data_IF_365860912932
#
_entry.id   IF_365860912932
#
_cell.length_a   1.000
_cell.length_b   1.000
_cell.length_c   1.000
_cell.angle_alpha   90.00
_cell.angle_beta   90.00
_cell.angle_gamma   90.00
#
_symmetry.space_group_name_H-M   'P 1'
#
loop_
_entity.id
_entity.type
_entity.pdbx_description
1 polymer ?
#
# COMPACT_ATOMS: atom_id res chain seq x y z
N UNK A 1 -15.18 -31.13 7.75
CA UNK A 1 -14.03 -31.46 7.47
C UNK A 1 -12.99 -30.07 7.68
N UNK A 2 -11.95 -29.60 8.54
CA UNK A 2 -11.14 -28.51 8.02
C UNK A 2 -10.86 -28.58 6.58
N UNK A 3 -10.75 -27.47 6.28
CA UNK A 3 -10.08 -27.01 4.39
C UNK A 3 -8.40 -27.03 4.98
N UNK A 4 -7.84 -28.01 4.31
CA UNK A 4 -6.39 -27.77 4.08
C UNK A 4 -5.85 -26.76 2.67
N UNK A 5 -4.56 -26.34 3.17
CA UNK A 5 -4.39 -25.14 2.26
C UNK A 5 -3.01 -26.43 2.09
N UNK A 6 -2.67 -26.46 0.92
CA UNK A 6 -1.07 -27.16 -0.02
C UNK A 6 0.09 -26.23 -0.16
N UNK A 7 -0.67 -25.40 -0.69
CA UNK A 7 0.40 -23.90 -1.33
C UNK A 7 -0.31 -23.09 -1.29
N UNK A 8 0.78 -21.85 -0.41
CA UNK A 8 0.19 -20.46 -1.00
C UNK A 8 1.60 -19.26 0.02
N UNK A 9 1.15 -18.53 -0.18
CA UNK A 9 1.95 -17.31 0.62
C UNK A 9 1.15 -15.86 1.21
N UNK A 10 2.10 -15.22 2.14
CA UNK A 10 1.49 -14.15 3.11
C UNK A 10 2.57 -13.20 2.68
N UNK A 11 2.01 -12.28 2.24
CA UNK A 11 2.84 -11.14 1.84
C UNK A 11 2.69 -9.75 3.22
N UNK A 12 3.23 -9.25 3.77
CA UNK A 12 2.97 -8.25 4.75
C UNK A 12 3.40 -6.71 4.30
N UNK A 13 2.88 -6.30 3.56
CA UNK A 13 3.57 -5.06 3.66
C UNK A 13 3.36 -3.41 4.76
N UNK A 14 4.53 -3.08 4.68
CA UNK A 14 4.84 -1.67 5.17
C UNK A 14 5.29 -0.57 4.12
N UNK A 15 4.31 0.93 4.18
CA UNK A 15 4.57 1.69 3.09
C UNK A 15 5.25 2.73 3.85
N UNK A 16 6.43 3.46 3.24
CA UNK A 16 7.13 4.69 4.04
C UNK A 16 7.07 5.31 3.38
N UNK A 17 6.69 7.21 3.68
CA UNK A 17 7.18 8.24 2.59
C UNK A 17 8.16 8.12 3.30
N UNK A 18 9.17 8.85 2.48
CA UNK A 18 10.62 9.53 2.86
C UNK A 18 11.31 10.83 1.92
N UNK A 19 10.13 11.07 1.58
CA UNK A 19 10.97 12.25 0.44
C UNK A 19 9.99 12.52 -0.64
N UNK A 20 10.23 13.68 -1.44
CA UNK A 20 9.47 14.29 -2.48
C UNK A 20 9.66 13.47 -3.08
N UNK A 21 11.17 12.96 -3.99
CA UNK A 21 11.29 12.42 -4.89
C UNK A 21 12.48 11.18 -4.89
N UNK A 22 12.77 10.31 -5.30
CA UNK A 22 13.95 9.57 -5.39
C UNK A 22 14.47 9.00 -6.56
N UNK A 23 15.58 9.48 -7.12
CA UNK A 23 16.15 8.85 -8.84
C UNK A 23 16.52 7.87 -8.39
N UNK A 24 15.60 6.78 -9.12
CA UNK A 24 15.59 5.18 -9.47
C UNK A 24 17.01 4.64 -10.19
N UNK A 25 17.59 5.31 -10.69
CA UNK A 25 18.63 5.52 -11.54
C UNK A 25 19.89 5.73 -10.68
N UNK A 26 20.30 6.58 -10.03
CA UNK A 26 21.51 6.60 -8.92
C UNK A 26 21.31 6.05 -7.67
N UNK A 27 20.04 5.12 -7.33
CA UNK A 27 19.77 4.53 -6.65
C UNK A 27 20.28 2.61 -6.79
N UNK A 28 19.55 2.71 -8.22
CA UNK A 28 20.28 1.68 -8.27
C UNK A 28 21.79 1.23 -8.52
N UNK A 29 22.49 2.10 -8.98
CA UNK A 29 24.06 2.39 -9.14
C UNK A 29 24.25 2.51 -8.09
N UNK A 30 24.09 2.90 -6.39
CA UNK A 30 24.05 2.83 -5.30
C UNK A 30 23.74 1.55 -4.91
N UNK A 31 22.24 0.84 -5.14
CA UNK A 31 22.71 -0.72 -4.55
C UNK A 31 23.57 -1.96 -5.30
N UNK A 32 23.75 -1.38 -6.62
CA UNK A 32 24.64 -2.39 -7.32
C UNK A 32 25.80 -2.99 -7.76
N UNK A 33 26.58 -1.81 -6.39
CA UNK A 33 27.85 -2.43 -5.81
C UNK A 33 27.53 -3.38 -4.85
N UNK A 34 26.68 -4.49 -4.02
CA UNK A 34 26.14 -4.83 -3.07
C UNK A 34 24.46 -5.66 -3.59
N UNK A 35 23.86 -5.70 -4.53
CA UNK A 35 23.03 -5.99 -4.86
C UNK A 35 22.60 -6.63 -6.00
N UNK A 36 22.60 -8.41 -5.90
CA UNK A 36 21.83 -8.67 -7.46
C UNK A 36 20.46 -9.06 -7.42
N UNK A 37 19.89 -7.85 -7.96
CA UNK A 37 18.27 -8.01 -7.71
C UNK A 37 17.41 -7.30 -9.09
N UNK A 38 16.85 -7.46 -10.01
CA UNK A 38 16.12 -7.37 -11.23
C UNK A 38 15.57 -6.19 -11.13
N UNK A 39 15.45 -4.54 -11.86
CA UNK A 39 14.05 -4.16 -11.62
C UNK A 39 12.90 -4.96 -11.86
N UNK A 40 11.88 -4.35 -10.60
CA UNK A 40 10.73 -5.39 -11.35
C UNK A 40 10.33 -4.68 -12.89
N UNK A 41 11.08 -6.37 -13.58
CA UNK A 41 9.63 -6.26 -14.77
C UNK A 41 8.86 -6.73 -14.03
N UNK A 42 7.33 -5.97 -14.13
CA UNK A 42 5.68 -6.72 -14.54
C UNK A 42 6.29 -7.70 -15.81
N UNK A 43 6.09 -9.02 -15.85
CA UNK A 43 6.25 -9.87 -16.79
C UNK A 43 6.10 -8.95 -18.11
N UNK A 44 7.00 -8.90 -19.26
CA UNK A 44 7.35 -8.63 -20.34
C UNK A 44 6.31 -9.68 -21.29
N UNK A 45 5.29 -10.17 -20.81
CA UNK A 45 4.63 -10.69 -21.83
C UNK A 45 3.74 -9.82 -22.56
N UNK A 46 4.38 -9.05 -23.24
CA UNK A 46 3.66 -7.75 -24.24
C UNK A 46 2.12 -7.66 -24.36
N UNK A 47 1.18 -8.43 -23.85
CA UNK A 47 -0.26 -8.41 -23.87
C UNK A 47 -1.09 -8.36 -22.69
N UNK A 48 -0.17 -8.18 -21.61
CA UNK A 48 -1.15 -8.12 -19.70
C UNK A 48 -0.09 -7.39 -19.34
N UNK A 49 0.59 -6.39 -19.19
CA UNK A 49 1.32 -5.64 -18.00
C UNK A 49 0.50 -3.94 -17.87
N UNK A 50 0.54 -4.19 -16.60
CA UNK A 50 0.99 -2.93 -16.19
C UNK A 50 1.97 -2.15 -16.24
N UNK A 51 1.61 -1.00 -17.45
CA UNK A 51 3.28 -0.13 -18.14
C UNK A 51 3.21 0.65 -17.11
N UNK A 52 3.76 0.56 -15.61
CA UNK A 52 4.31 1.56 -15.05
C UNK A 52 5.19 2.34 -15.72
N UNK A 53 5.18 3.74 -16.09
CA UNK A 53 6.62 4.08 -16.60
C UNK A 53 7.94 4.46 -16.12
N UNK A 54 7.43 3.96 -14.68
CA UNK A 54 8.55 4.54 -14.11
C UNK A 54 8.56 2.95 -12.56
N UNK A 55 8.77 2.05 -13.30
CA UNK A 55 8.85 0.60 -12.07
C UNK A 55 9.86 0.82 -11.00
N UNK A 56 9.68 0.74 -10.04
CA UNK A 56 9.71 0.33 -8.81
C UNK A 56 11.45 -0.46 -8.64
N UNK A 57 12.00 0.25 -8.18
CA UNK A 57 13.38 -0.62 -7.88
C UNK A 57 13.33 -2.06 -7.05
N UNK A 58 12.93 -3.50 -6.66
CA UNK A 58 12.89 -4.62 -6.25
C UNK A 58 14.36 -4.39 -5.51
N UNK A 59 14.34 -4.73 -4.27
CA UNK A 59 15.69 -4.89 -3.54
C UNK A 59 15.37 -5.93 -2.56
N UNK A 60 16.43 -7.07 -2.50
CA UNK A 60 16.04 -8.44 -1.82
C UNK A 60 17.00 -7.51 -0.24
N UNK A 61 16.10 -7.85 1.04
CA UNK A 61 16.81 -7.12 2.01
C UNK A 61 17.40 -8.27 3.42
N UNK A 62 17.18 -9.97 2.25
CA UNK A 62 17.65 -11.22 3.27
C UNK A 62 16.10 -11.43 3.90
N UNK A 63 16.68 -12.41 4.99
CA UNK A 63 15.96 -13.34 6.07
C UNK A 63 15.90 -13.19 7.05
N UNK A 64 14.67 -13.49 8.18
CA UNK A 64 14.89 -13.69 9.17
C UNK A 64 13.93 -14.69 9.82
N UNK A 65 13.55 -14.87 10.70
CA UNK A 65 12.64 -15.80 11.56
C UNK A 65 11.65 -15.14 11.94
N UNK A 66 10.60 -14.63 11.95
CA UNK A 66 9.27 -14.37 12.79
C UNK A 66 8.61 -14.76 13.46
N UNK A 67 8.31 -14.94 15.03
CA UNK A 67 8.44 -15.59 16.30
C UNK A 67 6.91 -15.19 16.40
N UNK A 68 5.69 -15.76 16.52
CA UNK A 68 4.45 -15.62 16.35
C UNK A 68 3.64 -16.22 16.64
N UNK A 69 2.70 -16.05 17.87
CA UNK A 69 1.91 -17.24 18.29
C UNK A 69 1.04 -18.33 18.14
N UNK A 70 1.06 -18.35 16.35
CA UNK A 70 0.95 -19.39 15.71
C UNK A 70 2.19 -20.21 15.17
N UNK A 71 3.23 -19.74 15.52
CA UNK A 71 4.47 -20.60 15.38
C UNK A 71 5.91 -19.57 14.90
N UNK A 72 6.52 -20.27 14.28
CA UNK A 72 8.02 -19.79 13.90
C UNK A 72 7.92 -19.98 12.32
N UNK A 73 8.39 -18.63 11.90
CA UNK A 73 7.88 -18.77 10.27
C UNK A 73 9.12 -17.95 9.86
N UNK A 74 9.93 -18.48 8.52
CA UNK A 74 11.40 -18.12 7.80
C UNK A 74 10.06 -16.73 6.92
N UNK A 75 10.75 -15.80 7.09
CA UNK A 75 10.20 -14.53 6.23
C UNK A 75 11.32 -14.52 5.42
N UNK A 76 11.20 -14.16 4.23
CA UNK A 76 11.93 -13.34 3.17
C UNK A 76 11.42 -11.71 3.10
N UNK A 77 12.47 -10.71 2.70
CA UNK A 77 11.88 -9.18 3.02
C UNK A 77 12.40 -9.07 2.06
N UNK A 78 12.20 -8.13 1.18
CA UNK A 78 12.24 -7.26 -0.17
C UNK A 78 11.43 -5.79 0.24
N UNK A 79 11.96 -4.79 -0.72
CA UNK A 79 11.48 -3.62 -0.36
C UNK A 79 11.28 -3.02 -2.31
N UNK A 80 10.61 -2.18 -2.57
CA UNK A 80 10.30 -1.70 -3.45
C UNK A 80 11.07 0.09 -3.61
N UNK A 81 11.72 0.52 -4.54
CA UNK A 81 11.41 1.75 -3.91
C UNK A 81 10.95 2.51 -5.55
N UNK A 82 10.04 3.30 -5.26
CA UNK A 82 9.07 4.26 -6.11
C UNK A 82 9.70 5.68 -5.77
N UNK A 83 9.93 6.21 -7.35
CA UNK A 83 10.66 7.28 -7.90
C UNK A 83 9.58 9.01 -7.19
N UNK A 84 8.52 8.66 -6.54
CA UNK A 84 8.13 9.79 -5.99
C UNK A 84 8.08 9.39 -4.22
N UNK A 85 9.29 9.05 -3.66
CA UNK A 85 9.61 9.22 -2.16
C UNK A 85 9.02 7.82 -1.36
N UNK A 86 8.57 7.20 -2.08
CA UNK A 86 7.92 6.20 -1.29
C UNK A 86 8.99 4.64 -1.34
N UNK A 87 8.77 4.12 -0.06
CA UNK A 87 9.60 2.36 -0.14
C UNK A 87 8.39 1.56 0.42
N UNK A 88 8.37 0.82 -0.12
CA UNK A 88 7.31 -0.30 0.32
C UNK A 88 8.07 -1.34 0.51
N UNK A 89 8.07 -2.31 2.29
CA UNK A 89 8.78 -3.09 2.41
C UNK A 89 7.79 -4.05 2.86
N UNK A 90 7.95 -5.62 1.95
CA UNK A 90 7.43 -6.58 1.95
C UNK A 90 8.07 -7.83 3.32
N UNK A 91 7.43 -7.91 4.03
CA UNK A 91 7.79 -9.29 4.71
C UNK A 91 6.66 -10.83 3.65
N UNK A 92 7.16 -11.50 3.15
CA UNK A 92 6.76 -12.56 2.57
C UNK A 92 6.74 -14.04 3.13
N UNK A 93 5.56 -14.54 3.65
CA UNK A 93 6.10 -15.76 4.41
C UNK A 93 5.23 -17.02 3.91
N UNK A 94 5.68 -18.19 3.60
CA UNK A 94 5.13 -19.23 2.99
C UNK A 94 4.72 -20.03 3.83
N UNK A 95 3.23 -19.71 3.99
CA UNK A 95 1.85 -21.09 4.10
C UNK A 95 2.50 -22.50 3.88
N UNK A 96 2.86 -23.37 5.17
CA UNK A 96 3.26 -24.34 5.43
C UNK A 96 2.41 -25.49 4.67
N UNK A 97 2.41 -26.38 3.58
CA UNK A 97 1.76 -27.21 3.07
C UNK A 97 1.24 -28.29 4.32
N UNK A 98 -0.41 -28.25 4.40
CA UNK A 98 -0.95 -28.82 5.04
C UNK A 98 -1.59 -28.36 5.99
N UNK A 99 -1.31 -26.91 6.15
CA UNK A 99 -1.86 -26.14 6.82
C UNK A 99 -3.71 -26.05 7.41
N UNK A 100 -4.26 -25.91 8.23
CA UNK A 100 -5.71 -25.86 8.40
C UNK A 100 -5.83 -24.34 8.16
N UNK A 101 -7.29 -24.14 7.55
CA UNK A 101 -7.84 -23.00 7.63
C UNK A 101 -7.92 -22.04 8.91
N UNK A 102 -8.13 -22.69 9.77
CA UNK A 102 -8.44 -21.90 11.40
C UNK A 102 -7.11 -21.77 11.59
N UNK A 103 -5.89 -22.40 11.49
CA UNK A 103 -4.60 -21.87 11.53
C UNK A 103 -4.21 -21.00 10.77
N UNK A 104 -4.59 -20.68 9.25
CA UNK A 104 -4.09 -19.67 8.71
C UNK A 104 -5.02 -18.20 9.34
N UNK A 105 -5.78 -18.25 9.74
CA UNK A 105 -7.05 -17.24 10.11
C UNK A 105 -6.42 -16.74 11.75
N UNK A 106 -5.69 -18.50 12.69
CA UNK A 106 -4.89 -17.72 13.81
C UNK A 106 -3.51 -16.56 13.56
N UNK A 107 -3.30 -17.24 12.49
CA UNK A 107 -1.94 -16.57 12.15
C UNK A 107 -2.12 -15.18 11.35
N UNK A 108 -3.05 -15.07 10.94
CA UNK A 108 -3.82 -13.85 10.57
C UNK A 108 -3.52 -12.44 11.61
N UNK A 109 -4.30 -13.46 12.73
CA UNK A 109 -4.75 -12.45 13.97
C UNK A 109 -3.55 -11.97 14.89
N UNK A 110 -2.27 -13.03 14.77
CA UNK A 110 -1.06 -13.03 15.34
C UNK A 110 -0.01 -11.95 14.63
N UNK A 111 -0.41 -11.98 12.96
CA UNK A 111 0.40 -10.78 12.52
C UNK A 111 -0.30 -9.62 12.57
N UNK A 112 -1.58 -9.46 12.38
CA UNK A 112 -2.35 -7.74 12.77
C UNK A 112 -1.74 -7.00 14.17
N UNK A 113 -1.64 -7.31 14.90
CA UNK A 113 -0.91 -7.40 16.50
C UNK A 113 0.25 -7.52 16.45
N UNK A 114 1.51 -7.69 15.42
CA UNK A 114 2.93 -8.15 15.84
C UNK A 114 3.53 -6.69 15.66
N UNK A 115 4.23 -6.27 16.81
CA UNK A 115 5.25 -5.09 17.32
C UNK A 115 6.55 -5.55 16.18
N UNK A 116 6.62 -6.80 15.78
CA UNK A 116 7.59 -7.49 15.85
C UNK A 116 8.19 -7.27 14.14
N UNK A 117 6.97 -7.09 13.16
CA UNK A 117 7.08 -6.90 12.11
C UNK A 117 7.12 -5.81 11.69
N UNK A 118 6.81 -4.90 12.62
CA UNK A 118 6.58 -3.26 12.54
C UNK A 118 7.98 -2.83 12.62
N UNK A 119 8.92 -3.12 13.73
CA UNK A 119 9.95 -2.92 13.92
C UNK A 119 11.33 -3.27 13.17
N UNK A 120 10.95 -4.35 12.63
CA UNK A 120 11.55 -4.95 11.06
C UNK A 120 11.61 -4.12 9.85
N UNK A 121 10.33 -4.20 9.78
CA UNK A 121 9.88 -3.13 8.32
C UNK A 121 10.72 -1.66 8.65
N UNK A 122 10.65 -1.30 9.77
CA UNK A 122 10.95 0.37 10.41
C UNK A 122 13.10 -0.21 10.19
N UNK A 123 13.36 -1.08 10.83
CA UNK A 123 14.63 -1.04 10.73
C UNK A 123 15.44 -1.79 9.24
N UNK A 124 14.56 -2.30 8.14
CA UNK A 124 15.26 -2.40 7.01
C UNK A 124 15.24 -1.09 6.26
N UNK A 125 13.64 -1.16 6.44
CA UNK A 125 13.44 0.55 5.86
C UNK A 125 14.98 1.85 6.17
N UNK A 126 15.19 1.87 7.46
CA UNK A 126 15.81 2.61 7.75
C UNK A 126 17.70 2.57 6.94
N UNK A 127 18.05 1.24 7.32
CA UNK A 127 19.11 0.61 6.64
C UNK A 127 18.95 0.67 4.89
N UNK A 128 17.89 0.73 4.11
CA UNK A 128 18.02 0.71 2.84
C UNK A 128 18.02 2.90 2.39
N UNK A 129 17.33 3.45 3.48
CA UNK A 129 17.09 4.82 3.38
C UNK A 129 18.64 5.48 3.43
N UNK A 130 19.24 4.97 4.21
CA UNK A 130 20.72 5.29 4.82
C UNK A 130 22.01 5.39 3.15
N UNK A 131 21.49 4.02 2.99
CA UNK A 131 22.12 3.33 1.55
C UNK A 131 21.68 4.19 0.15
N UNK A 132 20.81 4.79 0.01
CA UNK A 132 20.15 5.54 -0.95
C UNK A 132 19.90 6.69 -0.88
N UNK A 133 20.52 7.51 0.34
CA UNK A 133 20.39 8.70 0.60
C UNK A 133 20.87 9.63 -0.51
N UNK A 134 21.90 9.46 -0.93
CA UNK A 134 22.13 10.42 -2.14
C UNK A 134 21.73 10.11 -3.17
N UNK A 135 20.85 9.41 -3.77
CA UNK A 135 19.85 9.39 -4.75
C UNK A 135 18.25 10.04 -4.29
N UNK A 136 17.79 10.89 -2.93
CA UNK A 136 17.01 11.14 -2.14
C UNK A 136 17.30 12.46 -3.02
N UNK A 137 15.53 13.01 -3.06
CA UNK A 137 15.85 14.40 -3.09
C UNK A 137 14.56 15.11 -2.78
N UNK A 138 14.94 16.43 -1.91
CA UNK A 138 13.48 16.55 -0.98
C UNK A 138 13.28 15.90 0.51
N UNK A 139 14.75 15.38 0.95
CA UNK A 139 14.21 14.29 2.62
C UNK A 139 13.04 15.06 3.36
N UNK A 140 12.54 13.87 3.15
CA UNK A 140 10.92 14.28 4.28
C UNK A 140 10.68 13.18 5.03
N UNK A 141 10.52 13.06 6.44
CA UNK A 141 10.07 11.67 6.97
C UNK A 141 8.65 12.05 7.62
N UNK A 142 7.38 11.39 6.81
CA UNK A 142 6.20 11.18 7.59
C UNK A 142 6.44 10.28 8.19
N UNK A 143 5.93 10.43 9.60
CA UNK A 143 5.81 9.37 10.93
C UNK A 143 4.94 8.13 10.42
N UNK A 144 3.75 8.67 9.78
CA UNK A 144 2.41 7.52 9.12
C UNK A 144 3.31 7.03 8.47
N UNK A 145 2.43 5.92 8.04
CA UNK A 145 2.76 4.41 7.40
C UNK A 145 1.68 3.88 6.84
N UNK A 146 1.89 3.25 5.76
CA UNK A 146 0.40 2.44 5.34
C UNK A 146 0.64 1.09 5.57
N UNK A 147 0.23 -0.11 6.47
CA UNK A 147 0.12 -1.40 6.56
C UNK A 147 -0.55 -2.50 5.80
N UNK A 148 -0.83 -3.46 5.72
CA UNK A 148 -1.75 -4.05 4.23
C UNK A 148 -0.86 -5.73 4.51
N UNK A 149 -2.26 -6.73 4.72
CA UNK A 149 -1.51 -8.21 4.45
C UNK A 149 -2.29 -9.00 3.09
N UNK A 150 -1.79 -9.27 2.34
CA UNK A 150 -1.91 -9.96 1.64
C UNK A 150 -2.23 -11.44 1.63
N UNK A 151 -3.23 -12.06 1.24
CA UNK A 151 -3.16 -13.79 1.64
C UNK A 151 -2.72 -14.41 0.56
N UNK A 152 -2.08 -15.04 -0.47
CA UNK A 152 -2.29 -15.78 -1.55
C UNK A 152 -2.47 -17.53 -1.38
N UNK A 153 -3.44 -18.08 -1.84
CA UNK A 153 -3.93 -19.58 -2.22
C UNK A 153 -3.13 -19.82 -3.46
N UNK A 154 -2.34 -20.57 -3.88
CA UNK A 154 -2.09 -21.47 -4.71
C UNK A 154 -2.89 -22.56 -4.76
N UNK A 155 -3.04 -23.74 -4.09
CA UNK A 155 -3.80 -24.51 -3.77
C UNK A 155 -4.19 -24.52 -2.63
N UNK A 156 -5.49 -25.35 -2.17
CA UNK A 156 -6.26 -25.73 -0.92
C UNK A 156 -7.13 -26.77 -1.59
N UNK A 157 -7.53 -27.41 -0.33
CA UNK A 157 -9.35 -28.25 -0.83
C UNK A 157 -10.27 -27.85 -1.20
N UNK A 158 -10.46 -27.80 -2.64
CA UNK A 158 -11.99 -27.09 -3.24
C UNK A 158 -11.18 -25.66 -3.94
N UNK A 159 -10.36 -25.55 -3.72
CA UNK A 159 -9.80 -23.88 -4.43
C UNK A 159 -9.80 -24.41 -6.09
N UNK A 160 -9.85 -25.62 -6.59
CA UNK A 160 -10.58 -25.37 -8.01
C UNK A 160 -11.33 -24.31 -8.56
N UNK A 161 -12.67 -24.31 -7.82
CA UNK A 161 -13.49 -23.68 -8.00
C UNK A 161 -13.47 -22.30 -7.03
N UNK A 162 -13.19 -21.31 -7.01
CA UNK A 162 -12.79 -20.29 -6.00
C UNK A 162 -13.97 -19.52 -5.80
N UNK A 163 -15.09 -19.51 -6.51
CA UNK A 163 -16.76 -19.08 -5.83
C UNK A 163 -17.17 -19.80 -4.83
N UNK A 164 -17.28 -20.86 -5.17
CA UNK A 164 -17.58 -22.35 -3.99
C UNK A 164 -16.54 -22.36 -2.89
N UNK A 165 -15.47 -22.40 -2.67
CA UNK A 165 -14.54 -22.61 -2.07
C UNK A 165 -14.79 -21.11 -0.93
N UNK A 166 -14.84 -20.30 -1.23
CA UNK A 166 -14.78 -18.90 -0.20
C UNK A 166 -16.70 -19.10 0.11
N UNK A 167 -16.59 -19.97 0.00
CA UNK A 167 -18.47 -20.21 0.45
C UNK A 167 -17.94 -21.54 1.56
N UNK A 168 -17.03 -22.25 1.66
CA UNK A 168 -16.68 -23.29 2.26
C UNK A 168 -16.46 -22.49 3.62
N UNK A 169 -15.56 -21.68 3.50
CA UNK A 169 -14.36 -20.97 4.41
C UNK A 169 -14.65 -20.01 4.62
N UNK A 170 -14.21 -19.57 6.08
CA UNK A 170 -14.72 -18.20 6.79
C UNK A 170 -13.56 -17.19 6.33
N UNK A 171 -14.01 -16.83 5.64
CA UNK A 171 -13.66 -15.69 4.61
C UNK A 171 -13.13 -14.10 5.54
N UNK A 172 -14.37 -13.86 5.76
CA UNK A 172 -14.24 -13.07 6.51
C UNK A 172 -13.53 -12.75 8.36
N UNK A 173 -13.42 -14.36 9.04
CA UNK A 173 -12.48 -14.39 10.02
C UNK A 173 -10.59 -14.29 9.49
N UNK A 174 -10.79 -14.28 8.31
CA UNK A 174 -9.20 -14.17 7.41
C UNK A 174 -8.55 -12.98 7.25
N UNK A 175 -9.75 -12.49 6.42
CA UNK A 175 -9.69 -10.87 6.35
C UNK A 175 -9.92 -9.33 7.11
N UNK A 176 -10.49 -10.12 8.33
CA UNK A 176 -10.33 -9.00 9.36
C UNK A 176 -9.63 -9.02 10.46
N UNK A 177 -8.68 -10.86 10.63
CA UNK A 177 -7.89 -11.43 11.73
C UNK A 177 -9.00 -11.56 13.02
N UNK A 178 -9.76 -12.33 12.55
CA UNK A 178 -10.80 -12.34 14.09
C UNK A 178 -11.24 -14.03 14.38
N UNK A 179 -10.05 -14.05 15.10
CA UNK A 179 -10.08 -15.40 15.41
C UNK A 179 -11.50 -16.06 16.79
N UNK A 180 -11.62 -14.97 17.09
CA UNK A 180 -12.79 -14.99 18.41
C UNK A 180 -14.15 -14.68 18.30
N UNK A 181 -14.40 -13.65 17.23
CA UNK A 181 -15.57 -13.02 17.26
C UNK A 181 -16.77 -13.66 15.97
N UNK A 182 -18.00 -14.21 16.47
CA UNK A 182 -18.59 -14.48 15.56
C UNK A 182 -19.14 -13.15 14.46
N UNK A 183 -18.52 -12.64 13.43
CA UNK A 183 -18.95 -12.30 12.92
C UNK A 183 -20.52 -12.14 11.91
N UNK A 184 -21.12 -10.57 11.82
CA UNK A 184 -22.52 -10.94 11.47
C UNK A 184 -22.67 -11.71 9.90
N UNK A 185 -23.48 -12.43 9.70
CA UNK A 185 -24.23 -12.86 8.25
C UNK A 185 -23.60 -11.94 7.27
N UNK A 186 -24.40 -10.58 7.45
CA UNK A 186 -24.48 -9.56 6.71
C UNK A 186 -23.38 -8.95 6.06
N UNK A 187 -22.56 -9.11 6.78
CA UNK A 187 -20.69 -8.44 6.60
C UNK A 187 -19.89 -9.94 5.82
N UNK A 188 -20.12 -11.01 6.86
CA UNK A 188 -19.66 -12.07 5.86
C UNK A 188 -20.18 -12.36 4.06
N UNK A 189 -21.58 -11.89 3.88
CA UNK A 189 -21.52 -11.99 2.97
C UNK A 189 -21.19 -10.62 1.93
N UNK A 190 -21.67 -9.62 2.22
CA UNK A 190 -20.62 -8.58 1.59
C UNK A 190 -19.33 -8.88 1.36
N UNK A 191 -18.37 -9.40 2.06
CA UNK A 191 -17.05 -9.72 1.35
C UNK A 191 -17.53 -11.06 0.15
N UNK A 192 -17.95 -12.20 0.35
CA UNK A 192 -18.26 -12.78 -0.61
C UNK A 192 -18.87 -12.22 -1.91
N UNK A 193 -19.27 -11.55 -1.58
CA UNK A 193 -20.60 -10.61 -2.46
C UNK A 193 -19.32 -9.71 -3.61
N UNK A 194 -18.69 -8.95 -2.79
CA UNK A 194 -17.28 -8.05 -3.47
C UNK A 194 -16.00 -8.85 -4.21
N UNK A 195 -15.98 -10.15 -4.37
CA UNK A 195 -14.97 -10.78 -5.16
C UNK A 195 -15.29 -10.97 -5.99
N UNK A 196 -13.70 -10.33 -7.42
CA UNK A 196 -13.68 -10.25 -8.52
C UNK A 196 -12.95 -11.18 -8.53
N UNK A 197 -13.53 -11.72 -10.32
CA UNK A 197 -12.76 -12.64 -10.52
C UNK A 197 -12.79 -12.77 -12.33
N UNK A 198 -11.16 -13.22 -12.85
CA UNK A 198 -11.19 -12.88 -14.19
C UNK A 198 -11.35 -14.14 -15.05
N UNK A 199 -10.51 -15.37 -14.35
CA UNK A 199 -10.94 -16.53 -15.31
C UNK A 199 -12.01 -17.61 -14.14
N UNK A 200 -12.04 -18.63 -14.86
CA UNK A 200 -13.18 -19.66 -13.47
C UNK A 200 -11.84 -20.51 -12.45
N UNK A 201 -10.23 -19.59 -12.88
CA UNK A 201 -9.44 -20.30 -11.64
C UNK A 201 -9.26 -19.56 -10.85
N UNK A 202 -9.27 -18.18 -11.29
CA UNK A 202 -8.59 -17.04 -10.07
C UNK A 202 -9.94 -16.50 -9.47
N UNK A 203 -9.71 -15.77 -8.05
CA UNK A 203 -10.70 -14.60 -7.45
C UNK A 203 -9.45 -13.91 -6.63
N UNK A 204 -10.34 -12.52 -6.07
CA UNK A 204 -9.83 -11.71 -5.43
C UNK A 204 -10.89 -10.81 -4.63
N UNK A 205 -10.59 -11.26 -3.55
CA UNK A 205 -11.36 -9.88 -2.44
C UNK A 205 -10.36 -9.59 -2.05
N UNK A 206 -10.69 -7.97 -1.91
CA UNK A 206 -9.74 -6.71 -1.34
C UNK A 206 -10.93 -6.33 -0.51
N UNK A 207 -9.91 -5.74 0.65
CA UNK A 207 -10.65 -4.98 1.92
C UNK A 207 -9.58 -3.55 2.11
N UNK A 208 -9.96 -3.49 2.73
CA UNK A 208 -9.57 -2.03 3.64
C UNK A 208 -7.72 -2.30 3.70
N UNK A 209 -7.86 -3.13 4.76
CA UNK A 209 -6.00 -3.67 5.49
C UNK A 209 -6.18 -5.19 5.56
N UNK A 210 -6.55 -5.66 4.16
CA UNK A 210 -5.89 -6.78 3.59
C UNK A 210 -6.74 -7.31 2.48
N UNK A 211 -5.89 -8.44 1.67
CA UNK A 211 -6.59 -9.18 0.41
C UNK A 211 -6.54 -11.24 1.14
N UNK A 212 -7.86 -11.42 0.25
CA UNK A 212 -7.43 -12.60 0.07
C UNK A 212 -7.24 -12.82 -1.78
N UNK A 213 -6.12 -13.78 -2.13
CA UNK A 213 -6.23 -13.98 -3.65
C UNK A 213 -6.19 -15.59 -4.03
N UNK A 214 -7.02 -15.99 -4.66
CA UNK A 214 -6.66 -17.33 -5.13
C UNK A 214 -6.49 -17.03 -6.83
N UNK A 215 -4.72 -17.53 -6.78
CA UNK A 215 -4.05 -17.74 -7.92
C UNK A 215 -2.86 -19.29 -7.66
N UNK A 216 -3.67 -19.76 -8.47
CA UNK A 216 -3.42 -21.63 -8.95
C UNK A 216 -1.99 -21.27 -9.79
N UNK A 217 -1.66 -20.03 -10.51
CA UNK A 217 -0.57 -19.97 -11.70
C UNK A 217 0.61 -19.14 -10.79
N UNK A 218 0.65 -18.53 -9.31
CA UNK A 218 1.31 -18.49 -8.43
C UNK A 218 1.61 -17.01 -8.87
N UNK A 219 0.55 -16.23 -9.97
CA UNK A 219 0.95 -15.00 -10.09
C UNK A 219 0.32 -13.90 -9.03
N UNK A 220 1.19 -13.04 -9.13
CA UNK A 220 1.70 -12.02 -8.39
C UNK A 220 0.77 -10.57 -9.16
N UNK A 221 0.76 -10.31 -10.05
CA UNK A 221 0.21 -9.26 -10.60
C UNK A 221 -0.82 -8.25 -9.63
N UNK A 222 -1.68 -8.68 -9.30
CA UNK A 222 -3.03 -8.18 -8.52
C UNK A 222 -2.60 -8.02 -7.12
N UNK A 223 -1.54 -9.13 -6.60
CA UNK A 223 -0.81 -8.30 -5.24
C UNK A 223 0.12 -7.18 -5.37
N UNK A 224 0.65 -6.70 -6.55
CA UNK A 224 1.59 -5.85 -7.33
C UNK A 224 0.72 -5.06 -7.47
N UNK A 225 -0.90 -4.79 -7.92
CA UNK A 225 -1.19 -3.49 -8.11
C UNK A 225 -1.93 -3.18 -6.87
N UNK A 226 -1.99 -3.89 -5.49
CA UNK A 226 -2.53 -3.48 -4.17
C UNK A 226 -1.65 -3.20 -3.73
N UNK A 227 -0.06 -3.55 -3.68
CA UNK A 227 0.92 -2.56 -3.23
C UNK A 227 0.75 -1.29 -3.99
N UNK A 228 1.42 -1.21 -5.08
CA UNK A 228 1.10 -0.04 -5.81
C UNK A 228 -0.32 1.10 -5.27
N UNK A 229 -1.26 0.64 -5.17
CA UNK A 229 -2.73 1.27 -4.67
C UNK A 229 -2.16 1.80 -3.58
N UNK A 230 -1.66 1.29 -2.11
CA UNK A 230 -1.39 1.44 -0.83
C UNK A 230 0.14 2.24 -1.51
N UNK A 231 0.63 2.78 -1.81
CA UNK A 231 1.37 3.94 -2.01
C UNK A 231 0.70 5.30 -2.51
N UNK A 232 0.06 4.68 -3.67
CA UNK A 232 -1.02 6.22 -3.84
C UNK A 232 -1.82 6.61 -2.27
N UNK A 233 -2.43 5.75 -1.27
CA UNK A 233 -3.53 5.94 -0.24
C UNK A 233 -2.34 6.31 0.52
N UNK A 234 -1.17 6.17 0.85
CA UNK A 234 -0.30 6.85 1.55
C UNK A 234 0.29 8.44 1.31
N UNK A 235 0.04 8.42 -0.10
CA UNK A 235 0.50 9.96 -1.19
C UNK A 235 -0.84 10.69 -0.56
N UNK A 236 -1.77 10.59 -0.88
CA UNK A 236 -3.75 11.26 -0.82
C UNK A 236 -3.41 11.55 1.02
N UNK A 237 -3.13 10.21 2.03
CA UNK A 237 -3.45 10.47 3.29
C UNK A 237 -2.24 12.15 3.77
N UNK A 238 -0.53 11.82 3.24
CA UNK A 238 0.48 12.83 3.22
C UNK A 238 -0.37 14.50 3.03
N UNK A 239 -1.09 14.58 1.81
CA UNK A 239 -1.63 15.82 1.00
C UNK A 239 -2.72 15.84 2.24
N UNK A 240 -3.32 15.38 2.24
CA UNK A 240 -4.67 15.63 2.77
C UNK A 240 -4.39 16.00 4.78
N UNK A 241 -2.97 15.45 5.09
CA UNK A 241 -2.92 16.21 6.39
C UNK A 241 -1.99 16.89 6.36
N UNK A 242 -1.17 17.27 5.30
CA UNK A 242 0.00 18.48 5.37
C UNK A 242 -0.75 19.51 4.89
N UNK A 243 -1.70 19.43 4.16
CA UNK A 243 -3.12 20.93 4.13
C UNK A 243 -3.53 21.08 5.06
N UNK A 244 -4.20 20.15 5.75
CA UNK A 244 -5.02 20.10 7.32
C UNK A 244 -3.78 21.22 8.00
N UNK A 245 -2.53 20.93 8.52
CA UNK A 245 -1.76 21.57 9.03
C UNK A 245 -1.46 22.86 8.68
N UNK A 246 -1.92 23.33 7.08
CA UNK A 246 -1.33 24.30 6.41
C UNK A 246 -2.82 25.54 7.00
N UNK A 247 -4.15 24.73 6.70
CA UNK A 247 -5.21 25.41 7.34
C UNK A 247 -5.36 25.99 8.81
N UNK A 248 -4.70 24.94 9.29
CA UNK A 248 -4.57 25.44 11.14
C UNK A 248 -3.38 26.20 11.43
N UNK A 249 -2.70 26.84 10.63
CA UNK A 249 -1.30 27.56 11.09
C UNK A 249 -1.94 28.79 10.90
N UNK A 250 -2.76 29.02 9.56
CA UNK A 250 -3.57 30.11 8.97
C UNK A 250 -4.89 30.93 10.26
N UNK A 251 -5.19 29.45 10.32
CA UNK A 251 -6.28 30.23 11.07
C UNK A 251 -5.83 30.41 12.45
N UNK A 252 -4.87 30.31 13.34
CA UNK A 252 -4.24 30.59 14.47
C UNK A 252 -3.37 32.01 14.21
N UNK A 253 -3.11 32.03 12.84
CA UNK A 253 -2.67 33.34 12.12
C UNK A 253 -3.65 34.65 12.42
N UNK A 254 -5.02 34.09 12.09
CA UNK A 254 -5.96 35.27 11.92
C UNK A 254 -6.23 35.68 13.05
N UNK A 255 -6.33 34.54 13.69
CA UNK A 255 -7.08 34.71 15.33
C UNK A 255 -6.16 35.41 16.48
N UNK A 256 -4.99 35.68 16.23
CA UNK A 256 -3.82 36.40 16.95
C UNK A 256 -3.57 38.10 16.35
N UNK A 257 -4.57 37.67 15.25
CA UNK A 257 -4.84 39.11 14.93
C UNK A 257 -5.38 40.58 15.39
N UNK A 258 -5.98 40.22 16.25
CA UNK A 258 -6.45 41.22 17.39
C UNK A 258 -5.97 42.42 18.05
N UNK A 259 -4.37 41.90 17.98
CA UNK A 259 -3.08 43.41 18.72
C UNK A 259 -2.04 42.98 17.53
N UNK A 260 -2.32 44.31 17.14
CA UNK A 260 -0.84 44.69 16.35
C UNK A 260 -0.08 44.23 15.54
N UNK A 261 0.43 44.09 13.97
CA UNK A 261 1.53 44.21 13.03
C UNK A 261 1.44 43.66 11.75
N UNK A 262 0.74 44.65 10.81
CA UNK A 262 0.32 44.31 9.56
C UNK A 262 0.98 43.82 8.61
N UNK A 263 2.41 44.09 8.96
CA UNK A 263 3.73 43.29 7.96
C UNK A 263 3.96 42.73 7.84
N UNK A 264 4.18 41.69 9.00
CA UNK A 264 5.16 40.13 9.23
C UNK A 264 3.79 39.26 8.87
N UNK A 265 2.34 39.81 9.08
CA UNK A 265 1.39 38.86 8.56
C UNK A 265 1.03 38.64 7.05
N UNK A 266 1.07 39.99 6.02
CA UNK A 266 1.52 39.77 5.02
C UNK A 266 2.51 39.39 3.95
N UNK A 267 3.63 39.26 4.94
CA UNK A 267 4.59 38.39 4.33
C UNK A 267 4.68 36.47 4.73
N UNK A 268 4.01 36.31 6.15
CA UNK A 268 3.53 35.38 6.21
C UNK A 268 2.35 34.47 5.81
N UNK A 269 1.95 35.19 4.69
CA UNK A 269 0.10 35.16 3.95
C UNK A 269 1.03 34.23 2.41
N UNK A 270 2.04 35.55 2.21
CA UNK A 270 2.45 35.44 0.86
C UNK A 270 3.13 34.46 0.60
N UNK A 271 4.11 34.01 2.05
CA UNK A 271 5.04 32.60 1.90
C UNK A 271 3.78 31.78 1.95
N UNK A 272 2.72 31.32 2.79
CA UNK A 272 1.90 30.14 2.53
C UNK A 272 1.15 29.91 1.74
N UNK A 273 0.59 31.15 1.06
CA UNK A 273 0.14 31.07 -0.86
C UNK A 273 1.03 30.66 -1.16
N UNK A 274 2.03 30.68 -1.86
CA UNK A 274 3.04 30.68 -2.38
C UNK A 274 3.86 28.59 -2.26
N UNK A 275 4.14 28.29 -0.79
CA UNK A 275 3.85 27.09 -0.87
C UNK A 275 2.93 26.35 -1.00
N UNK A 276 1.73 27.12 -0.98
CA UNK A 276 0.20 25.82 -0.93
C UNK A 276 0.08 26.11 -2.75
N UNK A 277 0.48 26.74 -3.22
CA UNK A 277 0.09 26.62 -4.85
C UNK A 277 1.48 25.64 -5.00
N UNK A 278 2.54 25.83 -4.74
CA UNK A 278 3.87 24.44 -5.11
C UNK A 278 2.71 23.12 -4.59
N UNK A 279 2.63 22.89 -3.85
CA UNK A 279 1.69 21.78 -3.09
C UNK A 279 0.65 21.42 -3.86
N UNK A 280 -0.16 22.00 -4.31
CA UNK A 280 -0.92 22.23 -5.54
C UNK A 280 -0.34 21.79 -6.53
N UNK A 281 0.38 22.35 -7.41
CA UNK A 281 0.98 21.55 -8.47
C UNK A 281 1.84 20.02 -8.19
N UNK A 282 2.57 19.81 -7.00
CA UNK A 282 3.05 18.57 -6.56
C UNK A 282 1.45 17.96 -6.72
N UNK A 283 0.65 18.19 -6.26
CA UNK A 283 -0.54 17.03 -6.17
C UNK A 283 -0.91 16.93 -7.47
N UNK A 284 -1.46 18.01 -8.42
CA UNK A 284 -1.55 17.89 -9.21
C UNK A 284 -1.27 16.46 -10.18
N UNK A 285 0.08 16.96 -10.56
CA UNK A 285 1.20 16.10 -10.68
C UNK A 285 0.96 14.58 -10.25
N UNK A 286 0.96 14.37 -8.90
CA UNK A 286 0.66 12.98 -8.41
C UNK A 286 -0.21 12.31 -8.92
N UNK A 287 -1.77 13.23 -8.64
CA UNK A 287 -3.10 12.83 -9.69
C UNK A 287 -3.08 12.66 -11.41
N UNK A 288 -2.28 13.02 -11.73
CA UNK A 288 -2.16 12.69 -13.22
C UNK A 288 -1.37 11.27 -13.56
N UNK A 289 -0.30 11.08 -12.33
CA UNK A 289 0.24 9.77 -12.46
C UNK A 289 -0.77 8.55 -11.83
N UNK A 290 -1.40 8.79 -11.13
CA UNK A 290 -2.81 7.85 -10.36
C UNK A 290 -3.81 7.70 -12.04
N UNK A 291 -3.86 8.83 -12.34
CA UNK A 291 -5.05 8.86 -13.50
C UNK A 291 -4.52 7.68 -14.66
N UNK A 292 -3.42 8.55 -15.18
CA UNK A 292 -2.22 7.78 -16.09
C UNK A 292 -2.24 6.13 -16.09
N UNK A 293 -1.35 5.96 -14.59
CA UNK A 293 -1.28 4.43 -14.36
C UNK A 293 -3.01 3.64 -14.77
N UNK A 294 -3.90 4.21 -14.50
CA UNK A 294 -5.25 3.86 -14.90
C UNK A 294 -5.36 3.07 -15.96
N UNK A 295 -5.11 4.11 -17.13
CA UNK A 295 -5.25 4.07 -18.60
C UNK A 295 -4.12 2.99 -19.58
N UNK A 296 -3.14 2.90 -18.53
CA UNK A 296 -1.72 2.25 -19.18
C UNK A 296 -1.94 0.56 -18.91
N UNK A 297 -3.08 0.11 -17.78
CA UNK A 297 -3.29 -1.02 -17.44
C UNK A 297 -4.23 -1.95 -18.47
N UNK A 298 -2.95 -2.51 -19.47
CA UNK A 298 -3.28 -3.13 -20.54
C UNK A 298 -3.64 -4.22 -20.48
N UNK A 299 -3.83 -5.21 -19.00
CA UNK A 299 -4.80 -6.35 -18.94
C UNK A 299 -6.18 -5.85 -18.44
N UNK A 300 -7.59 -5.70 -18.52
CA UNK A 300 -8.81 -5.47 -18.16
C UNK A 300 -8.78 -6.17 -16.90
N UNK A 301 -8.02 -7.25 -15.83
CA UNK A 301 -8.38 -7.95 -15.00
C UNK A 301 -7.58 -7.09 -14.06
N UNK A 302 -6.05 -6.50 -13.92
CA UNK A 302 -5.59 -5.57 -13.39
C UNK A 302 -6.27 -4.13 -12.91
N UNK A 303 -7.07 -3.69 -14.37
CA UNK A 303 -7.97 -2.60 -14.05
C UNK A 303 -8.63 -2.64 -13.21
N UNK A 304 -9.40 -4.08 -13.20
CA UNK A 304 -11.10 -4.09 -12.28
C UNK A 304 -10.18 -4.23 -11.21
N UNK A 305 -8.56 -4.91 -10.83
CA UNK A 305 -8.13 -5.03 -9.84
C UNK A 305 -7.93 -3.55 -8.65
N UNK A 306 -7.28 -2.84 -10.03
CA UNK A 306 -6.81 -1.37 -9.23
C UNK A 306 -7.97 -0.33 -8.97
N UNK A 307 -9.15 -0.53 -9.57
CA UNK A 307 -9.91 -0.14 -9.51
C UNK A 307 -11.19 -0.62 -8.07
N UNK A 308 -10.59 -1.92 -7.82
CA UNK A 308 -11.59 -2.34 -6.36
C UNK A 308 -10.62 -1.74 -4.95
N UNK A 309 -9.13 -2.04 -4.93
CA UNK A 309 -8.85 -1.36 -4.09
C UNK A 309 -9.14 0.43 -4.17
N UNK A 310 -9.23 1.01 -5.07
CA UNK A 310 -9.00 2.58 -5.24
C UNK A 310 -10.56 2.50 -4.40
N UNK A 311 -11.55 1.99 -4.33
CA UNK A 311 -12.46 1.85 -3.43
C UNK A 311 -12.73 1.78 -2.53
N UNK A 312 -12.32 0.61 -1.77
CA UNK A 312 -11.81 0.54 -0.36
C UNK A 312 -11.02 1.24 -0.03
N UNK A 313 -9.28 1.33 -0.37
CA UNK A 313 -8.90 2.55 -0.58
C UNK A 313 -9.58 4.17 -0.28
N UNK A 314 -10.50 4.50 -0.74
CA UNK A 314 -11.80 5.66 -0.56
C UNK A 314 -10.75 7.01 -1.29
N UNK A 315 -10.35 6.54 -2.77
CA UNK A 315 -9.44 7.52 -3.22
C UNK A 315 -10.32 8.75 -3.82
N UNK A 316 -11.43 8.74 -4.41
CA UNK A 316 -11.98 9.71 -4.66
C UNK A 316 -12.68 10.59 -3.32
N UNK A 317 -12.54 10.25 -1.87
CA UNK A 317 -12.89 10.88 -0.83
C UNK A 317 -11.50 11.56 -0.14
N UNK A 318 -10.74 11.16 -0.65
CA UNK A 318 -9.37 11.42 -0.25
C UNK A 318 -9.15 13.16 -1.17
N UNK A 319 -9.54 12.64 -2.57
CA UNK A 319 -9.63 13.58 -3.59
C UNK A 319 -10.93 14.69 -3.02
N UNK A 320 -11.51 14.03 -3.12
CA UNK A 320 -12.16 15.38 -2.30
C UNK A 320 -12.34 16.40 -1.51
N UNK A 321 -11.21 15.70 -0.54
CA UNK A 321 -11.10 16.24 1.09
C UNK A 321 -9.94 17.88 0.62
N UNK A 322 -8.62 16.79 0.12
CA UNK A 322 -7.95 17.69 -0.73
C UNK A 322 -8.16 18.96 -1.65
N UNK A 323 -8.91 18.24 -2.64
CA UNK A 323 -9.43 19.71 -3.15
C UNK A 323 -9.97 20.72 -2.70
N UNK A 324 -10.87 20.48 -1.46
CA UNK A 324 -12.01 21.41 -0.59
C UNK A 324 -10.85 22.25 0.11
N UNK A 325 -9.82 21.63 0.65
CA UNK A 325 -8.89 22.11 1.53
C UNK A 325 -8.33 23.30 1.09
N UNK A 326 -7.57 22.75 -0.73
CA UNK A 326 -6.45 23.61 -1.60
C UNK A 326 -7.76 24.79 -1.92
N UNK A 327 -9.22 24.28 -2.19
CA UNK A 327 -9.71 25.76 -2.61
C UNK A 327 -9.68 26.61 -1.49
N UNK A 328 -10.11 26.22 -0.14
CA UNK A 328 -10.29 27.00 1.18
C UNK A 328 -8.99 27.71 1.06
N UNK A 329 -7.62 27.39 1.05
CA UNK A 329 -6.35 28.52 0.96
C UNK A 329 -6.30 29.09 -0.01
N UNK A 330 -6.62 29.24 -0.92
CA UNK A 330 -6.53 30.00 -2.45
C UNK A 330 -7.83 30.89 -1.79
N UNK A 331 -8.98 30.27 -1.31
CA UNK A 331 -9.68 31.87 -1.25
C UNK A 331 -9.53 32.38 0.13
N UNK A 332 -8.42 32.00 0.94
CA UNK A 332 -8.36 32.73 2.25
C UNK A 332 -6.56 33.62 2.05
N UNK A 333 -5.96 33.29 1.04
CA UNK A 333 -4.85 34.09 0.26
C UNK A 333 -5.25 34.92 -1.25
N UNK A 334 -6.36 35.45 -1.15
CA UNK A 334 -6.85 36.50 -2.38
C UNK A 334 -7.20 37.34 -1.39
#
# INVERSE_FOLDING_TARGET
>A
MSTIIEKGNILVHRVFDIAGEISLVRAEQLLSADAKGPRLNFPTDTRKAIIIKDSPLKVDLGEEILDLPSGKFPVRIFARIWNYGVISVTLELAIPPGTEWGLLVKTAAGLEVSNEIELLAISRKDVLKKRIMPAVINPAEWEIHEDYITYIIEKADGSENPREFIKKVDVAALILAEDKEHLAADHRNFLVESAIQYSSSDLAIIDWNSALLIEPDGQRDVADVIEFSLTHLLEFRYYDEMLGRKLEELYDAMDQKRESVANIFRNLYADIAEDSSRKYMEFSEFLGRVENSLKTVGDPYLAVAFKASALEFHFDDWRKSISRKMETLAQISQ
#
